data_IF_711585180077
#
_entry.id   IF_711585180077
#
_cell.length_a   1.000
_cell.length_b   1.000
_cell.length_c   1.000
_cell.angle_alpha   90.00
_cell.angle_beta   90.00
_cell.angle_gamma   90.00
#
_symmetry.space_group_name_H-M   'P 1'
#
loop_
_entity.id
_entity.type
_entity.pdbx_description
1 polymer ?
#
# COMPACT_ATOMS: atom_id res chain seq x y z
N UNK A 1 37.95 -26.58 24.17
CA UNK A 1 37.41 -25.37 24.32
C UNK A 1 37.02 -24.30 23.07
N UNK A 2 35.51 -24.06 22.68
CA UNK A 2 35.39 -23.72 21.66
C UNK A 2 34.99 -24.05 20.30
N UNK A 3 33.83 -24.45 19.63
CA UNK A 3 33.88 -24.96 18.19
C UNK A 3 32.99 -23.58 18.13
N UNK A 4 33.62 -22.46 16.94
CA UNK A 4 32.87 -21.63 16.03
C UNK A 4 31.59 -22.55 15.15
N UNK A 5 30.41 -22.91 15.32
CA UNK A 5 29.16 -22.85 14.25
C UNK A 5 28.71 -21.28 13.59
N UNK A 6 28.86 -20.87 12.53
CA UNK A 6 28.54 -20.01 12.23
C UNK A 6 26.83 -20.48 12.16
N UNK A 7 26.82 -19.45 12.76
CA UNK A 7 24.22 -20.22 12.01
C UNK A 7 24.29 -19.32 10.85
N UNK A 8 23.80 -20.11 10.43
CA UNK A 8 23.05 -19.73 8.50
C UNK A 8 22.07 -18.74 8.96
N UNK A 9 22.46 -17.70 8.55
CA UNK A 9 21.54 -16.52 8.40
C UNK A 9 21.26 -16.71 7.61
N UNK A 10 19.16 -17.36 7.59
CA UNK A 10 18.50 -17.00 6.61
C UNK A 10 18.38 -15.83 6.15
N UNK A 11 18.25 -15.45 4.73
CA UNK A 11 18.49 -14.32 4.21
C UNK A 11 16.99 -14.21 4.38
N UNK A 12 16.10 -13.71 4.73
CA UNK A 12 14.59 -13.68 4.60
C UNK A 12 14.48 -12.03 2.76
N UNK A 13 14.13 -13.45 2.11
CA UNK A 13 13.52 -12.72 0.42
C UNK A 13 12.79 -11.42 0.78
N UNK A 14 13.64 -10.43 -0.44
CA UNK A 14 13.13 -9.08 -0.34
C UNK A 14 11.96 -9.20 -1.54
N UNK A 15 11.50 -10.62 -1.85
CA UNK A 15 10.51 -10.38 -2.76
C UNK A 15 9.12 -10.18 -2.46
N UNK A 16 8.62 -10.62 -1.20
CA UNK A 16 7.21 -10.75 -0.63
C UNK A 16 6.78 -9.37 -0.31
N UNK A 17 7.75 -8.26 0.01
CA UNK A 17 7.18 -7.21 0.06
C UNK A 17 6.74 -6.27 -0.82
N UNK A 18 7.23 -6.78 -2.53
CA UNK A 18 7.16 -5.40 -3.38
C UNK A 18 6.09 -6.18 -3.72
N UNK A 19 5.75 -7.55 -4.08
CA UNK A 19 4.47 -8.29 -4.74
C UNK A 19 3.50 -7.54 -3.84
N UNK A 20 3.30 -7.51 -2.33
CA UNK A 20 2.45 -7.11 -1.53
C UNK A 20 2.24 -5.80 -1.19
N UNK A 21 3.21 -4.86 -1.53
CA UNK A 21 2.69 -3.50 -2.40
C UNK A 21 1.83 -3.36 -3.41
N UNK A 22 2.09 -3.73 -4.13
CA UNK A 22 2.08 -3.70 -5.61
C UNK A 22 0.23 -4.49 -5.67
N UNK A 23 -0.13 -5.46 -5.03
CA UNK A 23 -1.45 -6.21 -4.61
C UNK A 23 -2.50 -4.72 -3.46
N UNK A 24 -1.57 -4.13 -2.59
CA UNK A 24 -2.45 -2.96 -2.20
C UNK A 24 -2.27 -2.08 -2.88
N UNK A 25 -1.54 -1.24 -3.85
CA UNK A 25 -1.82 -0.25 -5.01
C UNK A 25 -2.95 -0.84 -5.81
N UNK A 26 -2.72 -1.98 -6.18
CA UNK A 26 -4.12 -2.66 -7.04
C UNK A 26 -5.33 -2.22 -6.50
N UNK A 27 -5.81 -2.73 -4.93
CA UNK A 27 -6.92 -3.32 -4.39
C UNK A 27 -7.69 -1.82 -4.30
N UNK A 28 -6.68 -0.70 -3.82
CA UNK A 28 -7.27 0.67 -3.45
C UNK A 28 -7.59 1.20 -5.43
N UNK A 29 -7.36 1.10 -5.94
CA UNK A 29 -7.84 1.44 -7.32
C UNK A 29 -8.95 0.53 -7.62
N UNK A 30 -9.11 -0.84 -7.19
CA UNK A 30 -10.54 -1.35 -7.61
C UNK A 30 -11.23 -0.48 -6.75
N UNK A 31 -11.31 -0.54 -5.40
CA UNK A 31 -12.01 0.41 -4.35
C UNK A 31 -12.61 1.62 -4.94
N UNK A 32 -11.58 2.80 -5.60
CA UNK A 32 -11.91 3.68 -6.11
C UNK A 32 -13.09 3.67 -7.57
N UNK A 33 -12.50 2.96 -8.27
CA UNK A 33 -13.54 2.11 -9.25
C UNK A 33 -14.66 2.12 -9.04
N UNK A 34 -15.08 0.88 -7.99
CA UNK A 34 -15.98 0.33 -7.70
C UNK A 34 -17.07 1.87 -6.84
N UNK A 35 -16.28 1.94 -6.17
CA UNK A 35 -16.70 3.13 -5.15
C UNK A 35 -17.93 4.58 -6.30
N UNK A 36 -16.74 4.57 -7.41
CA UNK A 36 -17.21 5.66 -8.98
C UNK A 36 -18.43 5.22 -9.17
N UNK A 37 -18.53 3.96 -9.54
CA UNK A 37 -19.59 2.91 -10.49
C UNK A 37 -20.68 2.96 -9.85
N UNK A 38 -20.62 2.94 -8.50
CA UNK A 38 -22.06 3.23 -7.73
C UNK A 38 -22.43 4.24 -7.93
N UNK A 39 -22.03 5.45 -7.82
CA UNK A 39 -22.22 6.29 -7.70
C UNK A 39 -22.68 7.40 -9.57
N UNK A 40 -22.42 6.80 -10.34
CA UNK A 40 -22.31 7.12 -11.89
C UNK A 40 -23.00 6.13 -12.47
N UNK A 41 -23.24 4.80 -11.91
CA UNK A 41 -24.16 4.04 -13.09
C UNK A 41 -23.45 2.90 -13.67
N UNK A 42 -22.35 2.86 -13.92
CA UNK A 42 -21.89 1.78 -15.03
C UNK A 42 -20.72 2.19 -15.83
N UNK A 43 -20.29 3.74 -15.87
CA UNK A 43 -19.23 4.09 -17.21
C UNK A 43 -18.18 4.29 -16.26
N UNK A 44 -17.01 2.86 -16.07
CA UNK A 44 -16.01 2.61 -15.31
C UNK A 44 -14.98 3.31 -16.37
N UNK A 45 -14.99 2.93 -17.68
CA UNK A 45 -13.95 3.55 -18.81
C UNK A 45 -13.81 4.90 -18.65
N UNK A 46 -14.74 5.57 -18.56
CA UNK A 46 -14.69 7.33 -18.53
C UNK A 46 -14.18 7.43 -17.16
N UNK A 47 -14.57 7.13 -15.77
CA UNK A 47 -14.00 7.36 -14.63
C UNK A 47 -12.85 6.57 -14.38
N UNK A 48 -12.22 5.78 -14.90
CA UNK A 48 -10.82 5.41 -14.41
C UNK A 48 -9.75 6.14 -14.75
N UNK A 49 -9.66 7.23 -15.87
CA UNK A 49 -8.56 8.51 -16.10
C UNK A 49 -8.88 9.69 -14.56
N UNK A 50 -10.40 9.35 -14.52
CA UNK A 50 -10.52 10.41 -12.98
C UNK A 50 -9.81 9.84 -11.74
N UNK A 51 -10.44 8.66 -11.38
CA UNK A 51 -9.63 8.16 -10.60
C UNK A 51 -8.07 7.76 -10.34
N UNK A 52 -7.44 7.24 -11.58
CA UNK A 52 -5.95 7.22 -12.04
C UNK A 52 -5.50 8.48 -11.47
N UNK A 53 -6.17 9.80 -12.30
CA UNK A 53 -5.99 10.90 -12.06
C UNK A 53 -6.04 10.81 -10.26
N UNK A 54 -6.90 11.37 -9.35
CA UNK A 54 -6.78 11.45 -8.25
C UNK A 54 -5.96 10.45 -7.50
N UNK A 55 -5.86 9.36 -7.88
CA UNK A 55 -4.63 8.46 -7.06
C UNK A 55 -3.53 9.42 -6.93
N UNK A 56 -3.18 9.69 -8.50
CA UNK A 56 -1.61 9.89 -8.55
C UNK A 56 -1.63 11.61 -7.90
N UNK A 57 -2.42 12.30 -8.25
CA UNK A 57 -2.34 13.86 -8.05
C UNK A 57 -2.65 13.59 -6.17
N UNK A 58 -3.01 13.14 -5.52
CA UNK A 58 -3.71 13.20 -3.58
C UNK A 58 -3.00 12.55 -3.46
N UNK A 59 -1.96 14.20 -2.34
CA UNK A 59 -1.00 13.64 -1.28
C UNK A 59 -0.96 12.38 -0.37
N UNK A 60 -0.82 11.26 0.22
CA UNK A 60 -0.83 10.30 0.61
C UNK A 60 -0.28 10.46 1.92
N UNK A 61 -1.35 10.16 2.98
CA UNK A 61 -0.65 10.30 4.18
C UNK A 61 0.15 10.00 5.19
N UNK A 62 0.37 8.37 4.53
CA UNK A 62 1.83 7.88 4.78
C UNK A 62 3.37 8.58 4.38
N UNK A 63 3.22 9.48 3.31
CA UNK A 63 4.32 10.22 2.63
C UNK A 63 4.41 11.56 2.72
N UNK A 64 2.60 12.49 2.88
CA UNK A 64 2.52 13.20 2.88
C UNK A 64 2.88 14.18 1.40
N UNK A 65 2.92 13.57 0.49
CA UNK A 65 3.28 14.03 -0.94
C UNK A 65 2.64 12.76 -1.99
N UNK A 66 2.36 13.52 -3.00
CA UNK A 66 1.22 12.87 -4.05
C UNK A 66 2.21 12.13 -4.65
N UNK A 67 2.00 11.22 -5.47
CA UNK A 67 2.45 9.85 -6.11
C UNK A 67 3.34 11.02 -7.66
N UNK A 68 2.71 12.08 -7.98
CA UNK A 68 2.98 12.92 -9.33
C UNK A 68 4.39 13.72 -8.83
N UNK A 69 4.17 14.32 -7.75
CA UNK A 69 5.52 14.89 -7.34
C UNK A 69 6.62 14.27 -6.58
N UNK A 70 6.35 12.92 -6.57
CA UNK A 70 7.43 12.12 -5.87
C UNK A 70 8.25 11.54 -7.37
N UNK A 71 7.54 11.69 -8.47
CA UNK A 71 8.29 10.92 -9.70
C UNK A 71 8.68 12.49 -10.41
N UNK A 72 7.88 13.53 -10.55
CA UNK A 72 8.09 14.54 -11.57
C UNK A 72 8.91 15.91 -10.90
N UNK A 73 9.16 15.62 -9.09
CA UNK A 73 9.69 16.95 -8.15
C UNK A 73 8.61 18.00 -8.13
N UNK A 74 7.40 18.09 -8.34
CA UNK A 74 6.54 19.15 -8.19
C UNK A 74 4.87 18.95 -8.16
N UNK A 75 4.00 18.95 -8.25
CA UNK A 75 2.82 19.25 -7.96
C UNK A 75 1.93 19.59 -9.38
N UNK A 76 1.44 18.74 -9.90
CA UNK A 76 0.26 19.25 -10.77
C UNK A 76 -0.82 20.02 -10.93
N UNK A 77 -0.67 20.92 -11.79
CA UNK A 77 -2.18 21.68 -11.74
C UNK A 77 -3.28 20.33 -12.00
N UNK A 78 -4.27 20.31 -10.91
CA UNK A 78 -5.49 19.79 -10.84
C UNK A 78 -6.76 20.40 -12.35
N UNK A 79 -7.40 19.22 -12.67
CA UNK A 79 -8.08 20.28 -13.82
C UNK A 79 -9.08 20.98 -13.04
N UNK A 80 -9.62 20.80 -12.26
CA UNK A 80 -10.65 21.31 -11.29
C UNK A 80 -10.12 22.90 -11.02
N UNK A 81 -8.62 23.22 -10.92
CA UNK A 81 -8.23 24.48 -10.68
C UNK A 81 -8.10 25.00 -11.98
N UNK A 82 -8.32 24.51 -13.02
CA UNK A 82 -8.77 25.34 -14.74
C UNK A 82 -10.17 25.41 -14.59
N UNK A 83 -10.96 25.47 -14.36
CA UNK A 83 -12.53 25.76 -14.18
C UNK A 83 -12.81 26.42 -13.04
N UNK A 84 -12.08 26.63 -12.13
CA UNK A 84 -11.98 27.59 -11.28
C UNK A 84 -10.59 28.03 -11.28
N UNK A 85 -9.81 29.33 -11.84
CA UNK A 85 -8.49 29.81 -11.64
C UNK A 85 -8.44 29.77 -10.51
N UNK A 86 -7.02 28.95 -10.17
CA UNK A 86 -6.54 28.85 -8.79
C UNK A 86 -5.19 30.19 -8.69
N UNK A 87 -5.26 30.48 -7.73
CA UNK A 87 -3.55 31.44 -7.40
C UNK A 87 -2.78 30.81 -8.15
N UNK A 88 -2.57 29.59 -8.33
CA UNK A 88 -1.39 29.35 -9.48
C UNK A 88 -1.53 29.33 -10.79
N UNK A 89 -2.94 29.41 -11.03
CA UNK A 89 -3.39 29.41 -12.56
C UNK A 89 -3.13 30.87 -12.73
N UNK A 90 -3.77 32.12 -11.89
CA UNK A 90 -4.06 33.33 -12.30
C UNK A 90 -2.73 33.95 -12.10
N UNK A 91 -1.51 33.18 -11.71
CA UNK A 91 -0.22 34.29 -11.61
C UNK A 91 0.94 33.27 -12.21
N UNK A 92 0.45 32.74 -13.15
CA UNK A 92 1.37 31.87 -14.17
C UNK A 92 2.18 32.84 -14.46
N UNK A 93 3.51 32.54 -14.82
CA UNK A 93 4.47 33.09 -15.46
C UNK A 93 5.64 32.52 -15.84
N UNK A 94 5.74 32.49 -16.94
CA UNK A 94 6.15 31.47 -17.92
C UNK A 94 7.39 30.82 -17.62
N UNK A 95 8.56 32.38 -17.92
CA UNK A 95 10.18 32.27 -17.35
C UNK A 95 10.14 31.76 -15.75
N UNK A 96 9.36 32.52 -14.96
CA UNK A 96 9.30 31.99 -13.05
C UNK A 96 9.35 30.74 -13.51
N UNK A 97 8.18 30.02 -13.91
CA UNK A 97 7.87 28.63 -14.09
C UNK A 97 8.87 27.84 -14.50
N UNK A 98 9.62 27.88 -15.31
CA UNK A 98 10.73 27.15 -15.81
C UNK A 98 12.23 27.11 -14.87
N UNK A 99 12.44 28.40 -14.43
CA UNK A 99 13.38 28.59 -13.33
C UNK A 99 12.98 27.82 -12.35
N UNK A 100 11.90 27.64 -11.81
CA UNK A 100 11.79 27.00 -10.70
C UNK A 100 11.35 25.15 -11.07
N UNK A 101 10.84 25.02 -11.85
CA UNK A 101 11.29 23.59 -12.60
C UNK A 101 12.77 22.87 -12.86
N UNK A 102 13.99 24.15 -13.04
CA UNK A 102 14.84 23.76 -13.01
C UNK A 102 15.55 23.51 -11.74
N UNK A 103 15.19 24.08 -10.69
CA UNK A 103 15.61 23.86 -9.06
C UNK A 103 14.64 22.68 -8.50
N UNK A 104 13.73 22.54 -9.03
CA UNK A 104 12.82 21.51 -8.67
C UNK A 104 13.69 20.13 -9.07
N UNK A 105 14.37 20.28 -10.33
CA UNK A 105 14.99 18.48 -10.69
C UNK A 105 16.12 18.47 -9.43
N UNK A 106 16.50 19.79 -8.98
CA UNK A 106 18.20 18.74 -8.42
C UNK A 106 17.47 19.06 -6.49
N UNK A 107 16.19 19.14 -6.80
CA UNK A 107 15.22 18.84 -4.99
C UNK A 107 14.84 17.70 -5.14
N UNK A 108 14.51 17.14 -6.29
CA UNK A 108 13.51 15.64 -6.44
C UNK A 108 14.21 14.52 -5.47
N UNK A 109 15.42 14.75 -5.50
CA UNK A 109 16.26 13.81 -4.05
C UNK A 109 15.51 14.06 -2.61
N UNK A 110 16.04 15.02 -2.22
CA UNK A 110 15.42 15.42 -0.94
C UNK A 110 14.21 15.41 -0.84
N UNK A 111 13.01 15.52 -1.73
CA UNK A 111 11.98 14.73 -1.62
C UNK A 111 11.42 13.79 -1.79
N UNK A 112 12.13 13.33 -2.18
CA UNK A 112 11.82 11.81 -2.47
C UNK A 112 12.77 10.96 -0.48
N UNK A 113 13.64 11.44 -0.44
CA UNK A 113 14.44 11.29 1.03
C UNK A 113 13.50 11.31 1.91
N UNK A 114 12.62 12.96 1.99
CA UNK A 114 11.09 12.92 3.08
C UNK A 114 10.49 12.41 2.91
N UNK A 115 9.98 12.34 1.73
CA UNK A 115 8.78 10.72 1.76
C UNK A 115 8.60 9.25 2.19
N UNK A 116 10.45 9.00 1.70
CA UNK A 116 10.76 7.61 2.79
C UNK A 116 11.25 7.66 4.05
N UNK A 117 11.36 9.10 4.72
CA UNK A 117 11.69 9.37 6.55
C UNK A 117 9.85 9.10 6.81
N UNK A 118 8.77 9.52 5.89
CA UNK A 118 7.79 9.68 6.45
C UNK A 118 6.97 8.84 6.38
N UNK A 119 7.32 7.78 5.23
CA UNK A 119 6.80 6.36 5.07
C UNK A 119 7.46 5.38 5.95
N UNK A 120 8.93 5.62 6.26
CA UNK A 120 9.40 4.67 7.55
C UNK A 120 8.59 5.12 9.04
N UNK A 121 8.83 6.16 9.12
CA UNK A 121 7.75 6.85 10.76
C UNK A 121 6.41 5.95 10.57
N UNK A 122 5.68 5.88 9.53
CA UNK A 122 4.48 5.69 9.30
C UNK A 122 4.12 4.01 9.34
N UNK A 123 5.28 3.41 8.84
CA UNK A 123 5.18 2.01 9.03
C UNK A 123 5.41 1.87 10.79
N UNK A 124 6.87 2.54 11.03
CA UNK A 124 6.94 1.69 12.33
C UNK A 124 5.72 2.20 13.28
N UNK A 125 4.73 3.60 13.38
CA UNK A 125 3.69 3.58 13.91
C UNK A 125 2.81 2.70 13.31
N UNK A 126 2.31 2.18 13.03
CA UNK A 126 1.30 1.20 12.66
C UNK A 126 1.79 -0.10 13.29
N UNK A 127 3.48 -0.65 13.05
CA UNK A 127 3.57 -1.67 13.66
C UNK A 127 3.33 -1.85 15.42
N UNK A 128 3.98 -0.62 16.19
CA UNK A 128 4.17 -0.25 17.42
C UNK A 128 2.65 -0.54 18.01
N UNK A 129 1.74 0.19 16.34
CA UNK A 129 0.20 0.13 17.48
C UNK A 129 -0.53 -1.22 17.31
N UNK A 130 -0.12 -1.94 16.16
CA UNK A 130 -0.26 -3.06 16.08
C UNK A 130 0.13 -4.29 17.39
N UNK A 131 1.48 -4.28 17.66
CA UNK A 131 1.78 -5.37 18.40
C UNK A 131 1.84 -4.63 19.93
N UNK A 132 1.55 -3.51 19.98
CA UNK A 132 0.73 -2.86 21.30
C UNK A 132 -0.69 -3.89 21.62
N UNK A 133 -1.78 -4.12 20.71
CA UNK A 133 -2.99 -4.45 20.72
C UNK A 133 -2.78 -5.81 20.64
N UNK A 134 -1.48 -6.69 20.35
CA UNK A 134 -1.77 -8.23 20.18
C UNK A 134 -0.70 -8.12 21.52
N UNK A 135 -1.59 -9.50 22.46
CA UNK A 135 -1.57 -9.92 23.55
C UNK A 135 -1.14 -11.83 23.34
N UNK A 136 0.19 -11.55 23.51
CA UNK A 136 1.41 -12.95 23.32
C UNK A 136 -0.06 -14.44 23.90
N UNK A 137 -0.53 -15.02 23.21
CA UNK A 137 -0.92 -16.28 24.20
C UNK A 137 -0.44 -17.20 24.19
N UNK A 138 0.02 -18.40 25.33
CA UNK A 138 0.87 -19.41 25.38
C UNK A 138 -0.16 -20.57 25.27
N UNK A 139 0.44 -21.15 24.63
CA UNK A 139 -0.98 -22.89 24.03
C UNK A 139 -0.26 -24.04 24.93
N UNK A 140 -1.14 -24.86 25.70
CA UNK A 140 -0.14 -26.41 26.12
C UNK A 140 -0.91 -27.11 24.53
N UNK A 141 -0.36 -28.69 25.35
CA UNK A 141 -0.47 -29.71 24.49
C UNK A 141 -2.23 -30.26 24.99
N UNK A 142 -3.01 -30.28 24.25
CA UNK A 142 -4.46 -30.27 24.63
C UNK A 142 -5.32 -29.02 23.95
N UNK A 143 -4.62 -27.79 23.97
CA UNK A 143 -5.48 -27.06 23.89
C UNK A 143 -6.28 -26.64 22.46
N UNK A 144 -7.62 -26.31 22.37
CA UNK A 144 -8.44 -26.31 20.93
C UNK A 144 -8.06 -24.64 20.70
N UNK A 145 -7.22 -24.98 19.83
CA UNK A 145 -6.94 -23.69 18.38
C UNK A 145 -7.85 -23.23 17.39
N UNK A 146 -8.41 -22.33 16.84
CA UNK A 146 -8.55 -21.81 15.38
C UNK A 146 -7.53 -22.17 14.75
N UNK A 147 -7.49 -23.32 13.98
CA UNK A 147 -6.17 -22.92 12.43
C UNK A 147 -7.70 -21.93 11.15
N UNK A 148 -6.13 -21.05 10.81
CA UNK A 148 -6.84 -20.47 10.00
C UNK A 148 -6.72 -21.71 8.41
N UNK A 149 -8.28 -21.63 7.88
CA UNK A 149 -8.57 -22.73 7.28
C UNK A 149 -7.84 -22.00 5.64
N UNK A 150 -6.32 -21.75 5.18
CA UNK A 150 -6.10 -21.52 4.15
C UNK A 150 -6.57 -22.35 2.84
N UNK A 151 -7.25 -21.27 2.31
CA UNK A 151 -8.35 -22.18 1.57
C UNK A 151 -7.75 -23.48 0.54
N UNK A 152 -8.28 -24.30 1.43
CA UNK A 152 -8.78 -25.50 0.96
C UNK A 152 -9.50 -25.62 -0.10
N UNK A 153 -8.76 -26.50 -1.09
CA UNK A 153 -8.86 -26.79 -2.50
C UNK A 153 -10.59 -27.34 -2.51
N UNK A 154 -11.36 -26.66 -3.30
CA UNK A 154 -12.87 -26.90 -2.93
C UNK A 154 -13.38 -28.33 -2.70
N UNK A 155 -13.51 -28.54 -1.49
CA UNK A 155 -14.06 -29.93 -1.02
C UNK A 155 -15.64 -30.07 -1.95
N UNK A 156 -14.92 -30.93 -3.02
CA UNK A 156 -16.51 -31.49 -3.63
C UNK A 156 -17.27 -32.47 -3.01
N UNK A 157 -18.96 -31.03 -2.91
CA UNK A 157 -19.95 -31.48 -2.31
C UNK A 157 -19.89 -33.32 -3.03
N UNK A 158 -19.61 -34.08 -2.07
CA UNK A 158 -20.72 -35.81 -2.04
C UNK A 158 -19.23 -36.63 -1.74
N UNK A 159 -19.47 -36.78 -0.47
CA UNK A 159 -19.15 -38.38 0.68
C UNK A 159 -20.44 -38.23 1.79
N UNK A 160 -20.82 -39.49 2.18
CA UNK A 160 -21.28 -39.42 3.05
C UNK A 160 -20.68 -39.30 4.50
N UNK A 161 -21.64 -39.38 5.57
CA UNK A 161 -21.14 -39.31 7.15
C UNK A 161 -20.10 -40.28 7.28
N UNK A 162 -19.11 -40.76 7.48
CA UNK A 162 -18.24 -41.83 7.92
C UNK A 162 -17.37 -41.17 8.79
N UNK A 163 -17.24 -41.99 10.23
CA UNK A 163 -16.41 -41.65 11.27
C UNK A 163 -15.28 -41.56 10.57
N UNK A 164 -14.17 -41.01 11.58
CA UNK A 164 -12.64 -41.04 11.34
C UNK A 164 -12.49 -40.26 12.53
N UNK A 165 -12.19 -41.08 13.77
CA UNK A 165 -11.22 -40.65 14.60
C UNK A 165 -9.69 -40.75 14.30
N UNK A 166 -9.30 -39.91 13.69
CA UNK A 166 -7.48 -40.01 13.79
C UNK A 166 -6.88 -38.67 14.59
N UNK A 167 -6.82 -39.09 15.48
CA UNK A 167 -5.88 -37.85 16.45
C UNK A 167 -4.62 -37.60 15.69
N UNK A 168 -4.34 -36.05 15.58
CA UNK A 168 -2.94 -36.33 15.01
C UNK A 168 -2.35 -34.94 15.93
N UNK A 169 -1.26 -35.93 16.46
CA UNK A 169 -0.27 -35.29 17.51
C UNK A 169 0.52 -34.13 16.65
N UNK A 170 1.03 -33.21 17.71
CA UNK A 170 2.29 -32.29 17.20
C UNK A 170 3.51 -32.92 16.44
#
# INVERSE_FOLDING_TARGET
MVPRNAHQAKIHHSGSSSSQRASRSHHILVQGIKRRLERVGGNWEEELTSVLWAYRTTPRGSTGESLFSVVYGTETIIPAELGIPSYRVMNFFEERNENLLRENVDLIEELREKACLRMQRYKNFMINSHNKRVKTRSFQVGDLVLRKADALKPVSKLDPPGKDRTRSQA
#
